data_IF_585311345923
#
_entry.id   IF_585311345923
#
_cell.length_a   1.000
_cell.length_b   1.000
_cell.length_c   1.000
_cell.angle_alpha   90.00
_cell.angle_beta   90.00
_cell.angle_gamma   90.00
#
_symmetry.space_group_name_H-M   'P 1'
#
loop_
_entity.id
_entity.type
_entity.pdbx_description
1 polymer ?
#
# COMPACT_ATOMS: atom_id res chain seq x y z
N UNK A 1 28.48 -3.25 67.81
CA UNK A 1 27.02 -3.09 68.84
C UNK A 1 26.05 -1.87 68.20
N UNK A 2 25.13 -2.54 68.11
CA UNK A 2 23.79 -1.62 67.60
C UNK A 2 24.17 -1.71 65.81
N UNK A 3 23.31 -2.56 64.95
CA UNK A 3 21.65 -2.27 64.65
C UNK A 3 21.19 -1.64 63.42
N UNK A 4 20.02 -2.50 62.98
CA UNK A 4 19.16 -1.72 62.37
C UNK A 4 19.87 -0.86 60.49
N UNK A 5 18.68 -1.26 59.33
CA UNK A 5 17.35 -2.08 59.50
C UNK A 5 17.40 -1.33 58.39
N UNK A 6 16.27 -2.46 57.15
CA UNK A 6 15.50 -2.08 55.62
C UNK A 6 15.43 -3.16 54.58
N UNK A 7 14.90 -3.87 54.92
CA UNK A 7 14.07 -4.51 53.51
C UNK A 7 13.65 -3.80 52.35
N UNK A 8 13.74 -4.42 51.11
CA UNK A 8 12.46 -5.01 50.29
C UNK A 8 13.32 -5.97 49.26
N UNK A 9 12.84 -7.23 49.25
CA UNK A 9 12.23 -7.95 48.17
C UNK A 9 11.60 -7.98 46.80
N UNK A 10 12.63 -7.87 45.94
CA UNK A 10 11.92 -8.02 44.29
C UNK A 10 11.77 -9.69 43.85
N UNK A 11 10.67 -9.90 43.53
CA UNK A 11 10.33 -10.98 42.91
C UNK A 11 10.32 -10.99 41.38
N UNK A 12 10.14 -11.97 40.33
CA UNK A 12 9.72 -11.98 39.14
C UNK A 12 10.74 -12.35 38.11
N UNK A 13 10.44 -13.72 37.75
CA UNK A 13 11.11 -13.81 36.40
C UNK A 13 11.98 -13.91 35.46
N UNK A 14 12.99 -14.46 35.44
CA UNK A 14 14.17 -14.52 34.67
C UNK A 14 13.37 -14.97 33.72
N UNK A 15 13.25 -14.57 32.77
CA UNK A 15 13.81 -14.15 31.32
C UNK A 15 14.11 -15.50 30.62
N UNK A 16 12.94 -16.43 30.26
CA UNK A 16 13.03 -17.49 28.91
C UNK A 16 12.46 -16.43 27.88
N UNK A 17 12.88 -15.35 27.41
CA UNK A 17 12.91 -14.58 26.08
C UNK A 17 13.85 -15.96 24.86
N UNK A 18 13.16 -16.67 24.81
CA UNK A 18 12.98 -17.33 23.71
C UNK A 18 12.90 -16.99 21.86
N UNK A 19 13.55 -16.55 21.43
CA UNK A 19 13.83 -15.68 20.13
C UNK A 19 12.88 -16.56 19.47
N UNK A 20 11.59 -16.19 18.80
CA UNK A 20 10.80 -16.22 18.04
C UNK A 20 11.64 -15.56 17.05
N UNK A 21 12.02 -16.52 16.25
CA UNK A 21 13.39 -16.71 14.99
C UNK A 21 12.09 -16.64 13.81
N UNK A 22 11.86 -15.39 13.52
CA UNK A 22 10.74 -15.23 11.79
C UNK A 22 11.17 -16.55 11.29
N UNK A 23 10.40 -17.67 10.75
CA UNK A 23 9.97 -18.03 9.69
C UNK A 23 9.79 -17.07 8.45
N UNK A 24 10.54 -16.63 7.90
CA UNK A 24 10.59 -16.16 6.64
C UNK A 24 10.13 -17.10 5.80
N UNK A 25 8.86 -17.35 4.95
CA UNK A 25 8.86 -18.21 4.05
C UNK A 25 9.84 -18.22 2.81
N UNK A 26 10.94 -18.57 2.24
CA UNK A 26 11.63 -18.69 1.31
C UNK A 26 10.82 -18.51 -0.08
N UNK A 27 10.02 -17.86 -0.06
CA UNK A 27 9.45 -17.71 -1.54
C UNK A 27 9.77 -17.81 -2.73
N UNK A 28 10.20 -19.26 -3.51
CA UNK A 28 11.14 -19.58 -4.20
C UNK A 28 10.36 -18.36 -5.38
N UNK A 29 10.40 -17.84 -5.70
CA UNK A 29 10.54 -16.94 -7.37
C UNK A 29 10.97 -17.83 -8.54
N UNK A 30 9.80 -17.48 -9.97
CA UNK A 30 10.45 -18.11 -10.81
C UNK A 30 10.31 -17.10 -11.90
N UNK A 31 10.65 -17.20 -13.21
CA UNK A 31 10.72 -16.09 -14.11
C UNK A 31 9.66 -16.59 -15.46
N UNK A 32 8.95 -15.69 -15.35
CA UNK A 32 7.90 -15.62 -16.47
C UNK A 32 7.45 -14.45 -17.19
N UNK A 33 7.32 -14.14 -18.32
CA UNK A 33 6.98 -13.29 -19.12
C UNK A 33 6.21 -13.44 -20.04
N UNK A 34 4.48 -13.14 -20.06
CA UNK A 34 3.33 -12.86 -20.29
C UNK A 34 3.33 -11.79 -20.68
N UNK A 35 2.65 -11.24 -21.75
CA UNK A 35 3.03 -10.16 -22.54
C UNK A 35 2.34 -8.74 -21.34
N UNK A 36 0.86 -9.27 -20.95
CA UNK A 36 0.32 -8.54 -20.37
C UNK A 36 -0.28 -9.32 -18.97
N UNK A 37 0.43 -9.31 -17.75
CA UNK A 37 -0.38 -10.03 -16.82
C UNK A 37 0.26 -9.31 -15.53
N UNK A 38 -0.53 -9.69 -14.22
CA UNK A 38 -0.52 -8.82 -13.09
C UNK A 38 -0.92 -10.26 -11.85
N UNK A 39 -0.06 -9.99 -10.92
CA UNK A 39 -0.13 -11.08 -9.69
C UNK A 39 -0.45 -10.26 -8.47
N UNK A 40 -1.14 -10.57 -7.65
CA UNK A 40 -1.47 -10.70 -6.01
C UNK A 40 -0.76 -10.66 -5.10
N UNK A 41 0.14 -9.83 -4.49
CA UNK A 41 1.40 -9.46 -3.84
C UNK A 41 0.77 -9.94 -2.70
N UNK A 42 1.33 -11.03 -2.01
CA UNK A 42 0.66 -11.67 -0.82
C UNK A 42 1.01 -10.85 0.44
N UNK A 43 1.85 -9.74 0.27
CA UNK A 43 2.32 -8.87 1.66
C UNK A 43 1.71 -8.10 1.84
N UNK A 44 0.75 -7.08 0.42
CA UNK A 44 0.61 -6.06 0.57
C UNK A 44 -0.49 -6.17 -0.45
N UNK A 45 -1.17 -7.49 -0.55
CA UNK A 45 -2.31 -7.18 -1.35
C UNK A 45 -2.80 -6.44 -2.58
N UNK A 46 -2.01 -5.81 -3.00
CA UNK A 46 -1.80 -5.34 -4.41
C UNK A 46 -1.54 -5.84 -5.55
N UNK A 47 -2.18 -5.20 -6.43
CA UNK A 47 -2.41 -5.85 -7.77
C UNK A 47 -0.98 -5.41 -8.35
N UNK A 48 0.29 -6.32 -8.67
CA UNK A 48 1.30 -6.21 -9.02
C UNK A 48 1.93 -6.25 -10.85
N UNK A 49 1.92 -5.52 -11.97
CA UNK A 49 2.41 -6.14 -13.30
C UNK A 49 3.59 -7.10 -13.16
N UNK A 50 3.32 -8.00 -13.85
CA UNK A 50 4.34 -9.13 -14.11
C UNK A 50 5.41 -8.08 -14.50
N UNK A 51 7.05 -8.03 -13.90
CA UNK A 51 8.09 -7.49 -14.86
C UNK A 51 8.74 -8.92 -15.31
N UNK A 52 9.23 -9.92 -14.22
CA UNK A 52 10.24 -10.81 -14.60
C UNK A 52 10.18 -12.11 -13.69
N UNK A 53 10.14 -11.48 -12.47
CA UNK A 53 9.94 -12.51 -11.33
C UNK A 53 8.71 -12.53 -10.61
N UNK A 54 8.31 -13.77 -10.78
CA UNK A 54 6.92 -13.88 -10.07
C UNK A 54 6.88 -14.84 -8.76
N UNK A 55 6.72 -14.78 -7.14
CA UNK A 55 6.47 -15.63 -6.29
C UNK A 55 6.00 -17.25 -6.45
N UNK A 56 5.77 -18.23 -6.51
CA UNK A 56 5.13 -19.52 -6.20
C UNK A 56 4.27 -19.02 -5.35
N UNK A 57 2.83 -20.08 -5.52
CA UNK A 57 1.48 -19.95 -5.73
C UNK A 57 1.18 -18.35 -5.48
N UNK A 58 1.69 -17.78 -5.97
CA UNK A 58 0.79 -16.26 -6.22
C UNK A 58 -0.78 -16.07 -7.56
N UNK A 59 -1.84 -15.97 -7.42
CA UNK A 59 -2.34 -15.41 -8.15
C UNK A 59 -2.49 -14.51 -9.55
N UNK A 60 -2.17 -15.40 -10.44
CA UNK A 60 -2.27 -14.59 -11.99
C UNK A 60 -3.25 -14.06 -12.69
N UNK A 61 -3.34 -12.80 -12.46
CA UNK A 61 -4.35 -12.20 -13.72
C UNK A 61 -3.73 -11.70 -15.37
N UNK A 62 -3.64 -12.65 -16.39
CA UNK A 62 -3.42 -12.75 -17.55
C UNK A 62 -4.93 -12.09 -18.81
N UNK A 63 -4.43 -10.80 -19.17
CA UNK A 63 -5.46 -9.96 -19.64
C UNK A 63 -4.91 -10.25 -21.61
N UNK A 64 -6.03 -10.71 -21.82
CA UNK A 64 -6.26 -10.09 -23.55
C UNK A 64 -6.54 -9.24 -24.39
N UNK A 65 -6.61 -8.64 -25.52
CA UNK A 65 -7.13 -8.28 -25.82
C UNK A 65 -8.03 -8.74 -26.66
N UNK A 66 -9.29 -8.91 -27.23
CA UNK A 66 -10.02 -8.98 -28.01
C UNK A 66 -11.19 -8.40 -28.69
N UNK A 67 -10.86 -8.65 -29.86
CA UNK A 67 -11.63 -7.33 -31.31
C UNK A 67 -13.03 -8.45 -31.60
N UNK A 68 -14.37 -7.01 -31.06
CA UNK A 68 -15.43 -7.34 -31.73
C UNK A 68 -15.54 -6.79 -32.91
N UNK A 69 -16.72 -7.93 -33.77
CA UNK A 69 -16.86 -7.48 -35.07
C UNK A 69 -16.42 -6.05 -35.32
N UNK A 70 -17.30 -4.87 -34.62
CA UNK A 70 -17.65 -3.54 -34.56
C UNK A 70 -16.44 -2.85 -34.36
N UNK A 71 -14.76 -3.38 -34.54
CA UNK A 71 -14.15 -2.48 -33.92
C UNK A 71 -13.66 -2.36 -32.63
N UNK A 72 -14.56 -2.78 -32.12
CA UNK A 72 -14.45 -2.11 -30.23
C UNK A 72 -13.48 -3.30 -29.82
N UNK A 73 -12.88 -3.24 -28.91
CA UNK A 73 -11.84 -3.62 -28.63
C UNK A 73 -12.17 -3.93 -27.14
N UNK A 74 -12.18 -4.98 -26.20
CA UNK A 74 -12.82 -5.17 -24.74
C UNK A 74 -11.18 -5.75 -24.41
N UNK A 75 -11.27 -6.01 -23.25
CA UNK A 75 -9.99 -6.63 -21.90
C UNK A 75 -10.63 -7.99 -21.33
N UNK A 76 -10.39 -8.98 -21.86
CA UNK A 76 -10.62 -10.24 -21.10
C UNK A 76 -9.55 -10.43 -20.20
N UNK A 77 -10.02 -11.41 -19.45
CA UNK A 77 -9.04 -11.50 -18.26
C UNK A 77 -9.40 -13.09 -17.46
N UNK A 78 -7.92 -13.92 -18.32
CA UNK A 78 -7.50 -15.21 -17.97
C UNK A 78 -6.98 -15.15 -16.26
N UNK A 79 -7.06 -16.44 -15.16
CA UNK A 79 -6.60 -16.10 -13.95
C UNK A 79 -5.73 -18.11 -13.84
N UNK A 80 -4.91 -17.21 -12.97
CA UNK A 80 -3.67 -18.48 -12.59
C UNK A 80 -3.37 -18.65 -11.39
N UNK A 81 -2.00 -19.89 -11.18
CA UNK A 81 -1.50 -19.82 -10.07
C UNK A 81 -0.11 -19.86 -10.84
N UNK A 82 0.98 -19.52 -10.22
CA UNK A 82 2.45 -19.66 -9.92
C UNK A 82 2.85 -21.12 -9.28
N UNK A 83 3.39 -21.99 -10.55
CA UNK A 83 3.90 -22.67 -9.63
C UNK A 83 5.53 -22.94 -9.54
N UNK A 84 6.23 -23.98 -10.02
CA UNK A 84 7.66 -24.55 -9.75
C UNK A 84 8.18 -24.26 -11.11
N UNK A 85 6.94 -24.53 -12.14
CA UNK A 85 7.21 -24.38 -13.77
C UNK A 85 6.26 -23.62 -14.85
N UNK A 86 6.01 -22.77 -14.07
CA UNK A 86 5.36 -21.18 -15.37
C UNK A 86 3.85 -21.16 -13.97
N UNK A 87 3.00 -20.40 -15.16
CA UNK A 87 1.53 -20.23 -15.23
C UNK A 87 0.77 -21.53 -14.95
N UNK A 88 0.02 -21.67 -14.40
CA UNK A 88 -1.04 -22.92 -14.23
C UNK A 88 -2.38 -22.18 -14.11
N UNK A 89 -3.51 -22.15 -15.62
CA UNK A 89 -4.28 -21.99 -15.60
C UNK A 89 -4.94 -22.31 -14.64
N UNK A 90 -6.25 -21.30 -13.84
CA UNK A 90 -7.24 -21.73 -12.87
C UNK A 90 -8.66 -20.90 -13.35
N UNK A 91 -9.74 -21.43 -13.01
CA UNK A 91 -11.10 -21.10 -12.99
C UNK A 91 -11.09 -20.25 -11.99
N UNK A 92 -11.81 -18.86 -12.40
CA UNK A 92 -11.75 -17.80 -11.61
C UNK A 92 -12.53 -18.07 -10.11
N UNK A 93 -13.42 -19.36 -9.69
CA UNK A 93 -13.57 -20.00 -8.45
C UNK A 93 -12.46 -20.49 -7.37
N UNK A 94 -11.50 -20.47 -8.74
CA UNK A 94 -10.44 -21.60 -7.63
C UNK A 94 -9.23 -20.25 -7.13
N UNK A 95 -8.76 -19.79 -8.17
CA UNK A 95 -8.58 -18.61 -7.69
C UNK A 95 -8.75 -17.27 -7.08
N UNK A 96 -10.16 -17.56 -6.64
CA UNK A 96 -11.07 -16.85 -5.09
C UNK A 96 -10.77 -17.55 -4.34
N UNK A 97 -10.78 -19.21 -4.51
CA UNK A 97 -10.87 -20.26 -2.93
C UNK A 97 -8.92 -19.65 -2.53
N UNK A 98 -8.15 -19.65 -3.36
CA UNK A 98 -6.62 -19.18 -3.00
C UNK A 98 -6.58 -17.56 -2.53
N UNK A 99 -7.18 -16.88 -2.85
CA UNK A 99 -6.87 -15.60 -2.53
C UNK A 99 -8.11 -15.24 -1.40
N UNK A 100 -8.78 -16.15 -0.87
CA UNK A 100 -9.49 -16.00 0.44
C UNK A 100 -8.68 -16.57 1.25
N UNK A 101 -8.08 -17.60 1.46
CA UNK A 101 -6.63 -18.37 2.07
C UNK A 101 -5.55 -17.21 2.57
N UNK A 102 -4.82 -16.41 1.35
CA UNK A 102 -4.30 -15.32 1.70
C UNK A 102 -4.96 -13.95 1.89
N UNK A 103 -6.22 -13.89 2.13
CA UNK A 103 -6.99 -13.36 2.36
C UNK A 103 -7.10 -13.05 4.04
N UNK A 104 -6.88 -14.44 4.39
CA UNK A 104 -7.16 -14.95 6.19
C UNK A 104 -5.46 -14.66 6.36
N UNK A 105 -4.11 -15.63 5.64
CA UNK A 105 -3.15 -15.14 6.11
C UNK A 105 -2.93 -13.67 6.29
N UNK A 106 -3.26 -13.22 5.43
CA UNK A 106 -2.63 -10.99 5.88
C UNK A 106 -3.36 -10.54 6.68
N UNK A 107 -4.97 -10.69 6.82
CA UNK A 107 -5.64 -10.08 8.34
C UNK A 107 -4.96 -11.21 9.57
N UNK A 108 -4.33 -12.41 9.42
CA UNK A 108 -4.10 -13.08 11.01
C UNK A 108 -2.66 -12.32 10.63
N UNK A 109 -1.76 -11.82 10.37
CA UNK A 109 -0.22 -11.02 10.12
C UNK A 109 -0.23 -10.03 10.06
N UNK A 110 -1.24 -8.62 9.71
CA UNK A 110 -1.54 -7.69 9.25
C UNK A 110 -2.28 -6.71 10.89
N UNK A 111 -3.40 -8.00 11.28
CA UNK A 111 -4.14 -7.64 12.27
C UNK A 111 -5.30 -6.14 11.43
N UNK A 112 -5.12 -6.08 9.82
CA UNK A 112 -6.08 -5.23 9.46
C UNK A 112 -6.78 -5.57 8.09
N UNK A 113 -7.83 -4.70 7.69
CA UNK A 113 -8.25 -5.12 6.22
C UNK A 113 -7.27 -5.23 4.85
N UNK A 114 -7.10 -6.26 4.29
CA UNK A 114 -6.27 -5.84 2.96
C UNK A 114 -7.29 -4.70 1.89
N UNK A 115 -6.21 -3.59 1.38
CA UNK A 115 -6.82 -2.78 0.54
C UNK A 115 -7.82 -3.94 -0.58
N UNK A 116 -8.30 -3.34 -1.11
CA UNK A 116 -9.33 -2.93 -2.09
C UNK A 116 -10.58 -4.27 -1.29
N UNK A 117 -10.80 -4.86 -0.54
CA UNK A 117 -11.86 -5.22 0.51
C UNK A 117 -12.35 -4.38 0.87
N UNK A 118 -14.02 -5.43 0.83
CA UNK A 118 -15.21 -5.41 1.67
C UNK A 118 -16.33 -6.32 2.10
N UNK A 119 -17.02 -6.01 2.70
CA UNK A 119 -17.90 -6.82 3.38
C UNK A 119 -18.82 -6.80 2.26
N UNK A 120 -19.46 -7.65 1.50
CA UNK A 120 -20.51 -7.59 0.26
C UNK A 120 -21.91 -7.88 0.66
N UNK A 121 -21.78 -9.20 2.08
CA UNK A 121 -22.88 -9.54 2.80
C UNK A 121 -22.82 -10.95 3.50
N UNK A 122 -23.49 -11.23 4.36
CA UNK A 122 -23.32 -12.40 5.59
C UNK A 122 -24.35 -13.15 5.11
N UNK A 123 -24.11 -14.27 5.02
CA UNK A 123 -24.79 -15.54 4.35
C UNK A 123 -25.45 -15.99 5.65
N UNK A 124 -26.54 -16.64 5.26
CA UNK A 124 -27.40 -17.50 6.16
C UNK A 124 -26.60 -18.04 6.98
N UNK A 125 -25.47 -19.22 6.36
CA UNK A 125 -24.66 -19.83 7.03
C UNK A 125 -23.60 -19.59 8.10
N UNK A 126 -24.06 -18.18 8.37
CA UNK A 126 -22.79 -17.08 8.93
C UNK A 126 -21.40 -17.04 8.38
N UNK A 127 -21.14 -17.54 7.43
CA UNK A 127 -19.93 -17.10 6.21
C UNK A 127 -20.10 -16.19 5.96
N UNK A 128 -18.94 -15.54 5.45
CA UNK A 128 -19.25 -13.98 5.17
C UNK A 128 -18.53 -13.56 3.89
N UNK A 129 -19.22 -13.11 2.75
CA UNK A 129 -18.68 -13.06 1.26
C UNK A 129 -18.42 -11.82 1.41
N UNK A 130 -16.60 -12.04 1.07
CA UNK A 130 -15.94 -10.59 1.34
C UNK A 130 -15.86 -10.17 -0.90
N UNK A 131 -15.76 -9.18 -1.33
CA UNK A 131 -15.55 -8.19 -2.23
C UNK A 131 -14.46 -8.05 -2.42
N UNK A 132 -13.18 -8.58 -3.23
CA UNK A 132 -12.05 -8.01 -3.42
C UNK A 132 -12.15 -7.28 -5.10
N UNK A 133 -11.91 -6.38 -4.72
CA UNK A 133 -11.53 -5.76 -5.94
C UNK A 133 -10.84 -4.53 -6.74
N UNK A 134 -9.36 -5.27 -6.80
CA UNK A 134 -8.14 -4.85 -6.99
C UNK A 134 -8.38 -3.67 -8.39
N UNK A 135 -8.88 -3.93 -9.28
CA UNK A 135 -9.50 -2.46 -10.37
C UNK A 135 -11.21 -2.58 -11.14
N UNK A 136 -11.65 -1.56 -11.48
CA UNK A 136 -12.62 -1.46 -11.98
C UNK A 136 -13.30 -2.60 -12.93
N UNK A 137 -12.56 -3.43 -13.56
CA UNK A 137 -12.56 -4.73 -14.40
C UNK A 137 -12.51 -6.04 -13.70
N UNK A 138 -12.00 -5.87 -12.52
CA UNK A 138 -11.39 -7.62 -11.94
C UNK A 138 -12.15 -7.95 -10.13
N UNK A 139 -13.08 -8.39 -9.98
CA UNK A 139 -13.67 -8.54 -9.41
C UNK A 139 -13.91 -10.20 -8.77
N UNK A 140 -13.03 -10.36 -7.46
CA UNK A 140 -13.27 -11.75 -6.70
C UNK A 140 -14.07 -11.68 -6.05
N UNK A 141 -14.76 -12.82 -5.47
CA UNK A 141 -15.77 -12.85 -4.58
C UNK A 141 -14.59 -14.09 -3.75
N UNK A 142 -14.62 -13.57 -2.23
CA UNK A 142 -14.03 -14.51 -1.42
C UNK A 142 -15.06 -14.84 -0.04
N UNK A 143 -14.70 -16.03 0.03
CA UNK A 143 -16.06 -16.54 1.08
C UNK A 143 -15.12 -16.92 2.38
N UNK A 144 -15.59 -16.24 3.38
CA UNK A 144 -14.50 -16.78 4.65
C UNK A 144 -15.80 -17.34 5.57
N UNK A 145 -15.40 -18.55 5.95
CA UNK A 145 -15.87 -19.42 6.80
C UNK A 145 -15.06 -19.27 8.29
N UNK A 146 -16.37 -19.84 9.07
CA UNK A 146 -15.78 -20.03 10.79
C UNK A 146 -14.62 -21.14 10.60
N UNK A 147 -14.17 -22.09 9.50
CA UNK A 147 -13.18 -23.36 9.73
C UNK A 147 -11.61 -22.39 9.46
N UNK A 148 -12.18 -21.37 8.67
CA UNK A 148 -10.88 -20.57 8.51
C UNK A 148 -9.98 -19.80 9.50
N UNK A 149 -10.82 -18.89 10.26
CA UNK A 149 -11.14 -18.37 11.68
C UNK A 149 -10.58 -19.19 12.95
N UNK A 150 -11.45 -19.93 12.69
CA UNK A 150 -12.12 -20.95 14.35
C UNK A 150 -12.59 -19.90 15.25
N UNK A 151 -13.33 -18.88 15.08
CA UNK A 151 -13.86 -18.20 15.35
C UNK A 151 -15.21 -16.97 14.30
N UNK A 152 -16.39 -16.78 15.38
CA UNK A 152 -17.44 -16.03 14.23
C UNK A 152 -16.67 -15.35 13.08
N UNK A 153 -17.00 -15.33 12.06
CA UNK A 153 -16.13 -14.65 10.39
C UNK A 153 -16.61 -13.15 10.93
N UNK A 154 -17.92 -12.97 11.10
CA UNK A 154 -18.49 -11.48 11.30
C UNK A 154 -17.98 -11.06 12.23
N UNK A 155 -17.77 -11.17 13.29
CA UNK A 155 -17.32 -11.00 15.01
C UNK A 155 -15.68 -10.32 14.51
N UNK A 156 -15.08 -11.41 13.89
CA UNK A 156 -13.59 -11.58 13.88
C UNK A 156 -13.09 -10.05 12.66
N UNK A 157 -14.00 -10.01 11.72
CA UNK A 157 -13.76 -9.21 10.45
C UNK A 157 -13.79 -7.67 11.15
N UNK A 158 -15.14 -7.49 11.87
CA UNK A 158 -15.61 -6.53 12.86
C UNK A 158 -14.24 -5.71 13.68
N UNK A 159 -13.40 -6.29 14.10
CA UNK A 159 -12.31 -6.10 15.07
C UNK A 159 -11.19 -5.37 14.48
N UNK A 160 -11.26 -5.67 12.81
CA UNK A 160 -9.99 -5.55 12.45
C UNK A 160 -9.90 -4.36 12.11
N UNK A 161 -8.66 -3.42 12.04
CA UNK A 161 -8.52 -2.19 11.65
C UNK A 161 -8.42 -1.88 9.82
N UNK A 162 -9.54 -0.66 9.59
CA UNK A 162 -9.36 -0.52 8.15
C UNK A 162 -8.01 -0.51 7.57
N UNK A 163 -8.35 -0.89 6.11
CA UNK A 163 -6.88 -0.81 4.88
C UNK A 163 -6.64 1.09 5.49
N UNK A 164 -5.36 1.80 5.36
CA UNK A 164 -5.14 2.50 5.70
C UNK A 164 -4.01 2.59 4.45
N UNK A 165 -3.62 3.18 3.07
CA UNK A 165 -2.45 3.25 2.30
C UNK A 165 -1.02 3.29 3.09
N UNK A 166 -0.32 3.05 2.96
CA UNK A 166 0.81 3.92 3.28
C UNK A 166 1.02 5.44 2.55
N UNK A 167 0.96 6.10 3.62
CA UNK A 167 1.11 7.44 3.37
C UNK A 167 2.88 7.59 2.87
N UNK A 168 2.64 7.03 1.49
CA UNK A 168 3.77 7.80 0.97
C UNK A 168 4.41 9.45 1.28
N UNK A 169 5.20 9.94 1.98
CA UNK A 169 5.28 11.41 2.05
C UNK A 169 4.72 12.17 1.15
N UNK A 170 4.01 12.85 0.62
CA UNK A 170 3.67 13.71 -0.40
C UNK A 170 4.85 14.87 -0.13
N UNK A 171 5.10 15.11 -1.81
CA UNK A 171 5.38 16.55 -1.78
C UNK A 171 4.61 17.62 -1.34
N UNK A 172 5.34 18.80 -0.77
CA UNK A 172 4.56 19.74 -0.12
C UNK A 172 4.50 20.82 -0.37
N UNK A 173 3.79 21.94 -0.59
CA UNK A 173 3.71 23.37 -0.64
C UNK A 173 3.70 24.17 0.60
N UNK A 174 4.54 25.38 1.11
CA UNK A 174 3.83 26.15 1.78
C UNK A 174 4.60 27.40 1.41
N UNK A 175 4.34 28.65 2.45
CA UNK A 175 4.94 29.93 2.47
C UNK A 175 6.78 29.60 3.55
N UNK A 176 7.25 29.94 3.10
CA UNK A 176 8.89 29.91 4.04
C UNK A 176 8.40 30.79 5.44
N UNK A 177 8.67 29.84 6.40
CA UNK A 177 8.29 30.12 7.85
C UNK A 177 9.06 31.28 8.43
N UNK A 178 10.48 30.80 7.66
CA UNK A 178 12.14 31.73 7.87
C UNK A 178 12.83 31.66 6.95
N UNK A 179 13.74 32.67 6.54
CA UNK A 179 14.53 32.40 5.69
C UNK A 179 15.85 31.78 5.90
N UNK A 180 15.82 30.76 6.38
CA UNK A 180 16.75 29.88 6.77
C UNK A 180 16.92 27.82 5.91
N UNK A 181 16.10 28.36 4.78
CA UNK A 181 16.32 26.70 3.62
C UNK A 181 16.96 27.91 2.25
N UNK A 182 17.52 26.40 1.84
CA UNK A 182 18.15 26.94 0.80
C UNK A 182 17.48 25.84 -0.23
N UNK A 183 17.16 26.68 -1.63
CA UNK A 183 17.07 25.80 -2.53
C UNK A 183 17.78 24.64 -3.54
N UNK A 184 17.22 23.39 -3.37
CA UNK A 184 18.16 22.34 -3.90
C UNK A 184 19.05 22.16 -5.18
N UNK A 185 18.17 22.92 -5.92
CA UNK A 185 18.15 23.43 -7.08
C UNK A 185 19.33 24.20 -7.62
N UNK A 186 18.99 25.55 -7.39
CA UNK A 186 20.22 26.61 -7.24
C UNK A 186 20.55 26.96 -6.19
N UNK A 187 20.73 26.42 -4.74
CA UNK A 187 21.71 26.69 -3.87
C UNK A 187 21.52 28.57 -2.78
N UNK A 188 20.67 29.08 -3.61
CA UNK A 188 20.47 30.10 -3.03
C UNK A 188 18.87 29.89 -1.95
N UNK A 189 19.40 30.93 -1.06
CA UNK A 189 18.12 30.99 0.46
C UNK A 189 17.16 31.40 -0.28
N UNK A 190 16.14 30.81 0.22
CA UNK A 190 14.68 30.86 0.34
C UNK A 190 14.46 31.50 1.13
N UNK A 191 13.64 32.72 0.79
CA UNK A 191 13.14 33.83 2.01
C UNK A 191 12.03 34.11 2.48
N UNK A 192 11.64 34.31 3.90
CA UNK A 192 10.82 33.96 4.43
C UNK A 192 9.41 34.94 3.82
N UNK A 193 8.11 34.29 3.74
CA UNK A 193 7.23 35.01 3.33
C UNK A 193 7.05 34.07 1.48
N UNK A 194 8.06 33.23 1.21
CA UNK A 194 7.85 32.80 -0.22
C UNK A 194 7.70 31.94 -0.12
N UNK A 195 6.72 31.07 -1.38
CA UNK A 195 6.69 29.72 -1.74
C UNK A 195 7.99 28.74 -1.52
N UNK A 196 7.99 27.52 -1.14
CA UNK A 196 9.07 26.69 -1.45
C UNK A 196 7.80 25.27 -1.42
N UNK A 197 8.57 24.27 -2.56
CA UNK A 197 8.03 23.27 -2.28
C UNK A 197 9.03 21.90 -2.07
N UNK A 198 8.75 21.24 -1.29
CA UNK A 198 9.18 20.03 -0.39
C UNK A 198 9.47 19.00 -1.10
N UNK A 199 10.87 18.23 -1.61
CA UNK A 199 11.11 16.74 -1.61
C UNK A 199 10.57 16.11 -0.70
N UNK A 200 10.09 14.93 -0.64
CA UNK A 200 10.34 14.36 0.89
C UNK A 200 11.80 13.54 1.11
N UNK A 201 12.02 13.37 1.88
CA UNK A 201 13.18 12.35 2.51
C UNK A 201 13.30 12.11 3.97
N UNK A 202 13.77 10.88 4.44
CA UNK A 202 14.09 10.35 5.62
C UNK A 202 15.78 10.64 5.70
N UNK A 203 15.93 11.72 6.88
CA UNK A 203 16.65 11.61 7.65
C UNK A 203 17.00 11.11 9.51
N UNK A 204 17.96 10.24 9.44
CA UNK A 204 17.61 9.43 10.79
C UNK A 204 15.93 8.93 11.57
N UNK A 205 15.54 8.33 10.29
CA UNK A 205 14.05 7.58 10.94
C UNK A 205 12.85 9.06 10.91
N UNK A 206 13.12 10.33 10.89
CA UNK A 206 12.26 10.95 10.73
C UNK A 206 12.22 12.10 9.28
N UNK A 207 11.06 12.20 9.04
CA UNK A 207 10.65 12.43 7.82
C UNK A 207 10.85 14.05 7.55
N UNK A 208 11.96 14.63 6.87
CA UNK A 208 12.44 15.92 6.45
C UNK A 208 12.22 16.22 5.17
N UNK A 209 12.32 17.62 4.83
CA UNK A 209 12.08 17.85 2.84
C UNK A 209 12.99 18.31 2.66
N UNK A 210 13.44 18.32 0.99
CA UNK A 210 14.03 19.35 0.39
C UNK A 210 13.80 20.29 -0.23
N UNK A 211 14.22 21.54 0.25
CA UNK A 211 13.26 22.61 0.02
C UNK A 211 13.58 22.94 -1.63
N UNK A 212 13.11 23.53 -2.52
CA UNK A 212 13.22 24.34 -3.93
C UNK A 212 12.40 25.81 -3.96
N UNK A 213 13.10 26.69 -4.98
CA UNK A 213 11.97 27.64 -5.63
C UNK A 213 11.24 26.79 -6.10
N UNK A 214 10.09 27.12 -6.41
CA UNK A 214 8.65 27.00 -6.93
C UNK A 214 9.58 27.27 -8.65
N UNK A 215 10.14 28.70 -9.33
CA UNK A 215 10.61 28.34 -10.52
C UNK A 215 11.75 27.53 -11.31
N UNK A 216 12.46 27.34 -10.00
CA UNK A 216 13.64 26.37 -9.99
C UNK A 216 13.00 24.37 -10.60
N UNK A 217 11.79 24.49 -10.20
CA UNK A 217 10.82 22.93 -10.54
C UNK A 217 10.00 23.15 -11.91
N UNK A 218 9.77 24.42 -12.67
CA UNK A 218 9.18 24.41 -14.25
C UNK A 218 9.54 23.76 -14.67
N UNK A 219 10.85 23.26 -14.73
CA UNK A 219 10.72 21.77 -15.74
C UNK A 219 11.02 20.44 -15.73
N UNK A 220 10.01 20.19 -13.98
CA UNK A 220 10.21 19.16 -13.89
C UNK A 220 8.58 18.44 -12.83
N UNK A 221 7.96 19.94 -12.62
CA UNK A 221 7.02 19.53 -12.10
C UNK A 221 5.64 20.38 -12.89
N UNK A 222 4.40 19.56 -13.01
CA UNK A 222 3.39 20.23 -14.18
C UNK A 222 2.44 20.88 -13.20
N UNK A 223 1.66 21.57 -13.59
CA UNK A 223 0.75 22.91 -13.15
C UNK A 223 -0.69 21.56 -12.06
N UNK A 224 -0.93 20.32 -12.90
CA UNK A 224 -1.80 19.46 -12.47
C UNK A 224 -1.31 18.84 -11.13
N UNK A 225 0.24 18.47 -11.08
CA UNK A 225 0.74 17.98 -10.13
C UNK A 225 0.84 19.29 -8.64
N UNK A 226 0.49 20.35 -8.68
CA UNK A 226 0.69 21.27 -7.83
C UNK A 226 -0.30 21.02 -7.11
N UNK A 227 -1.59 20.44 -7.81
CA UNK A 227 -2.93 20.72 -7.03
C UNK A 227 -2.87 19.22 -5.58
N UNK A 228 -1.90 17.95 -6.17
CA UNK A 228 -1.64 17.30 -5.53
C UNK A 228 -0.57 17.17 -4.38
N UNK A 229 0.37 18.41 -3.96
CA UNK A 229 0.82 18.86 -3.19
C UNK A 229 0.36 18.98 -1.60
N UNK A 230 0.24 17.90 -0.75
CA UNK A 230 0.72 18.40 0.76
C UNK A 230 0.41 19.94 0.81
N UNK A 231 -0.33 20.74 2.07
CA UNK A 231 -0.44 21.93 1.93
C UNK A 231 -1.19 22.42 0.92
N UNK A 232 -1.03 22.34 -0.50
CA UNK A 232 -1.76 23.11 -1.47
C UNK A 232 -2.68 23.90 -1.12
N UNK A 233 -3.90 22.98 -0.52
CA UNK A 233 -5.13 22.99 -0.12
C UNK A 233 -5.77 24.02 1.04
N UNK A 234 -4.54 24.28 1.85
CA UNK A 234 -4.71 25.07 2.89
C UNK A 234 -4.11 26.31 2.30
N UNK A 235 -3.60 26.91 1.10
CA UNK A 235 -3.36 28.00 0.54
C UNK A 235 -4.51 28.89 0.13
N UNK A 236 -4.86 29.98 -0.07
CA UNK A 236 -5.72 30.82 -0.44
C UNK A 236 -5.97 31.10 -1.66
N UNK A 237 -7.24 31.46 -2.08
CA UNK A 237 -7.26 31.46 -3.64
C UNK A 237 -6.44 32.29 -4.31
N UNK A 238 -5.96 33.29 -3.94
CA UNK A 238 -4.89 33.99 -4.39
C UNK A 238 -3.70 33.59 -4.30
N UNK A 239 -3.30 33.05 -2.77
CA UNK A 239 -1.81 32.25 -3.45
C UNK A 239 -1.72 30.67 -4.42
N UNK A 240 -3.09 30.64 -4.57
CA UNK A 240 -2.87 29.31 -5.32
C UNK A 240 -2.68 29.52 -6.90
N UNK A 241 -3.59 31.22 -7.60
CA UNK A 241 -3.50 31.47 -8.42
C UNK A 241 -1.86 32.39 -8.87
N UNK A 242 -1.12 32.88 -7.66
CA UNK A 242 0.16 33.09 -7.97
C UNK A 242 1.17 32.12 -7.98
N UNK A 243 0.81 30.71 -7.23
CA UNK A 243 2.00 29.56 -7.63
C UNK A 243 1.56 29.41 -8.90
N UNK A 244 0.04 29.13 -9.47
CA UNK A 244 0.17 28.46 -10.42
C UNK A 244 0.45 29.67 -11.64
N UNK A 245 1.01 30.55 -11.68
CA UNK A 245 1.18 31.77 -13.03
C UNK A 245 2.78 31.67 -12.25
N UNK A 246 3.57 30.78 -11.37
CA UNK A 246 5.07 30.63 -12.16
C UNK A 246 5.34 29.63 -12.61
N UNK A 247 4.56 28.44 -13.21
CA UNK A 247 4.68 27.32 -13.77
C UNK A 247 3.90 27.39 -15.05
N UNK A 248 3.45 28.98 -15.61
CA UNK A 248 2.38 29.08 -17.10
C UNK A 248 3.68 30.19 -17.55
N UNK A 249 4.87 29.52 -17.64
CA UNK A 249 5.95 30.40 -18.57
C UNK A 249 6.29 29.89 -19.76
#
# INVERSE_FOLDING_TARGET
MRMMSGNRGISETSQKRESVENKKDDARWIEITPEWAYWVDRESFNLKRVKKLVPIGSVIIVKSREKIEDERTYVDSSFGVINGKGIVNLPKKEASEILARQFIEYIKWKNQWPPFTSIKKIQKSGDVEISFDPTEYDSFRLIVTRQMLGSDPSESLNRLKKYQSPQVPLWKVETAKSGKSRCRSCNDVILEGRFRIGEPYFYEGSLSYKWYHPRCLTASLDIEELENLDGYKLLRSEEKLRLKRIFTI
#
